data_IF_263391144183
#
_entry.id   IF_263391144183
#
_cell.length_a   1.000
_cell.length_b   1.000
_cell.length_c   1.000
_cell.angle_alpha   90.00
_cell.angle_beta   90.00
_cell.angle_gamma   90.00
#
_symmetry.space_group_name_H-M   'P 1'
#
loop_
_entity.id
_entity.type
_entity.pdbx_description
1 polymer ?
#
# COMPACT_ATOMS: atom_id res chain seq x y z
N UNK A 1 14.15 -13.90 11.63
CA UNK A 1 14.81 -12.36 11.82
C UNK A 1 13.69 -11.71 12.76
N UNK A 2 13.00 -11.82 13.93
CA UNK A 2 12.24 -11.73 14.71
C UNK A 2 12.26 -10.20 15.57
N UNK A 3 13.81 -9.97 15.76
CA UNK A 3 14.39 -8.37 16.15
C UNK A 3 13.98 -7.01 16.00
N UNK A 4 13.90 -7.54 14.23
CA UNK A 4 13.69 -6.15 13.43
C UNK A 4 12.28 -5.24 14.16
N UNK A 5 11.56 -5.90 14.05
CA UNK A 5 9.90 -5.20 13.53
C UNK A 5 9.90 -5.25 15.90
N UNK A 6 10.37 -5.76 16.65
CA UNK A 6 10.27 -4.96 18.08
C UNK A 6 11.11 -4.33 18.24
N UNK A 7 12.16 -4.22 17.56
CA UNK A 7 13.38 -3.05 17.84
C UNK A 7 12.51 -1.53 17.39
N UNK A 8 12.10 -1.95 16.26
CA UNK A 8 11.26 -0.59 15.86
C UNK A 8 9.73 -0.34 16.15
N UNK A 9 9.20 -1.35 17.12
CA UNK A 9 8.05 -1.61 18.03
C UNK A 9 8.65 -0.81 18.98
N UNK A 10 9.52 -0.90 20.14
CA UNK A 10 10.61 -0.17 21.19
C UNK A 10 11.01 0.90 20.80
N UNK A 11 11.28 1.32 19.66
CA UNK A 11 11.49 2.69 19.10
C UNK A 11 10.07 4.07 19.44
N UNK A 12 9.14 3.56 18.47
CA UNK A 12 7.64 3.92 18.48
C UNK A 12 6.93 3.93 19.62
N UNK A 13 7.24 2.65 20.17
CA UNK A 13 6.67 2.79 21.41
C UNK A 13 7.29 3.42 22.71
N UNK A 14 8.35 3.64 22.79
CA UNK A 14 9.19 4.06 23.33
C UNK A 14 9.30 5.59 23.47
N UNK A 15 9.07 6.48 22.64
CA UNK A 15 8.71 7.69 21.94
C UNK A 15 7.51 8.28 22.51
N UNK A 16 6.47 7.31 23.42
CA UNK A 16 5.17 7.38 24.06
C UNK A 16 4.13 7.62 23.24
N UNK A 17 4.36 7.94 21.52
CA UNK A 17 2.88 8.00 20.62
C UNK A 17 2.10 7.04 20.40
N UNK A 18 0.98 7.07 20.19
CA UNK A 18 0.55 5.80 19.57
C UNK A 18 0.19 6.03 18.08
N UNK A 19 0.38 4.64 17.66
CA UNK A 19 0.43 4.57 15.83
C UNK A 19 -0.02 5.59 15.42
N UNK A 20 -1.48 6.04 15.75
CA UNK A 20 -2.29 7.02 15.11
C UNK A 20 -1.87 8.14 15.23
N UNK A 21 -0.56 8.91 16.04
CA UNK A 21 0.09 10.13 16.09
C UNK A 21 0.85 9.99 15.70
N UNK A 22 2.18 8.90 15.27
CA UNK A 22 3.02 8.90 14.29
C UNK A 22 2.26 9.36 12.54
N UNK A 23 1.16 8.50 12.41
CA UNK A 23 0.56 8.47 11.16
C UNK A 23 0.35 10.25 10.68
N UNK A 24 -0.46 10.71 11.96
CA UNK A 24 -1.02 12.35 11.94
C UNK A 24 -0.14 13.00 11.57
N UNK A 25 1.33 12.71 12.40
CA UNK A 25 2.83 13.42 12.54
C UNK A 25 3.46 13.64 11.24
N UNK A 26 3.47 12.49 10.51
CA UNK A 26 3.98 12.10 8.97
C UNK A 26 2.93 13.07 7.92
N UNK A 27 1.66 12.86 8.15
CA UNK A 27 0.73 13.78 6.89
C UNK A 27 0.88 15.18 7.13
N UNK A 28 1.25 15.29 8.28
CA UNK A 28 1.16 16.96 9.22
C UNK A 28 2.66 17.38 7.99
N UNK A 29 3.75 16.88 8.21
CA UNK A 29 4.67 17.09 7.55
C UNK A 29 4.84 17.38 6.11
N UNK A 30 4.13 15.86 5.61
CA UNK A 30 3.92 16.02 3.99
C UNK A 30 3.25 17.18 3.34
N UNK A 31 1.94 17.85 4.34
CA UNK A 31 1.49 18.79 4.48
C UNK A 31 2.41 20.26 3.82
N UNK A 32 3.37 20.10 5.08
CA UNK A 32 4.04 21.26 5.19
C UNK A 32 5.03 21.65 3.89
N UNK A 33 5.67 20.17 3.92
CA UNK A 33 6.51 20.21 2.56
C UNK A 33 5.81 20.20 0.97
N UNK A 34 4.55 20.78 1.20
CA UNK A 34 3.70 20.15 -0.29
C UNK A 34 3.69 19.06 -1.12
N UNK A 35 3.90 17.87 -0.41
CA UNK A 35 4.00 16.61 -0.86
C UNK A 35 3.10 15.84 -0.96
N UNK A 36 2.09 16.35 0.33
CA UNK A 36 0.43 15.48 0.61
C UNK A 36 -0.29 15.08 -0.77
N UNK A 37 0.21 15.67 -2.35
CA UNK A 37 -0.89 15.11 -2.69
C UNK A 37 -0.13 13.77 -3.75
N UNK A 38 1.11 14.35 -4.21
CA UNK A 38 2.03 13.39 -4.63
C UNK A 38 2.16 11.68 -4.02
N UNK A 39 2.44 11.91 -2.34
CA UNK A 39 2.30 10.99 -1.66
C UNK A 39 0.94 10.59 -1.59
N UNK A 40 0.19 11.36 -1.42
CA UNK A 40 -1.29 10.55 -1.84
C UNK A 40 -1.12 9.75 -2.53
N UNK A 41 -1.64 9.77 -3.94
CA UNK A 41 -1.96 9.61 -5.06
C UNK A 41 -0.82 7.88 -4.52
N UNK A 42 0.53 8.24 -4.17
CA UNK A 42 1.14 7.00 -3.98
C UNK A 42 0.95 6.05 -3.33
N UNK A 43 0.07 6.46 -2.06
CA UNK A 43 -0.49 5.77 -1.10
C UNK A 43 -1.32 5.01 -1.19
N UNK A 44 -2.62 5.30 -2.17
CA UNK A 44 -3.67 4.86 -2.61
C UNK A 44 -3.39 3.63 -3.68
N UNK A 45 -2.39 4.45 -4.53
CA UNK A 45 -2.03 3.50 -5.64
C UNK A 45 -1.43 1.63 -4.69
N UNK A 46 -0.62 1.97 -3.74
CA UNK A 46 -0.18 1.15 -3.05
C UNK A 46 -0.57 0.27 -2.67
N UNK A 47 -1.91 0.89 -1.66
CA UNK A 47 -3.13 0.03 -0.76
C UNK A 47 -3.67 -0.53 -1.76
N UNK A 48 -4.19 -0.60 -2.61
CA UNK A 48 -4.64 -0.97 -4.14
C UNK A 48 -3.94 -2.47 -4.24
N UNK A 49 -2.36 -2.25 -4.71
CA UNK A 49 -1.87 -3.39 -4.94
C UNK A 49 -1.70 -4.12 -3.68
N UNK A 50 -1.69 -3.64 -2.19
CA UNK A 50 -1.68 -4.51 -0.95
C UNK A 50 -2.70 -5.36 -0.94
N UNK A 51 -4.04 -4.97 -1.10
CA UNK A 51 -5.32 -5.72 -1.52
C UNK A 51 -5.48 -6.93 -2.26
N UNK A 52 -4.44 -7.27 -3.03
CA UNK A 52 -4.74 -7.83 -4.04
C UNK A 52 -3.26 -8.75 -4.58
N UNK A 53 -1.99 -8.52 -3.81
CA UNK A 53 -1.06 -9.07 -3.33
C UNK A 53 -1.31 -10.28 -2.65
N UNK A 54 -0.63 -11.63 -2.70
CA UNK A 54 -0.31 -12.37 -1.65
C UNK A 54 0.66 -11.88 -0.78
N UNK A 55 0.75 -12.40 0.51
CA UNK A 55 -0.37 -13.14 1.32
C UNK A 55 -1.50 -12.64 2.22
N UNK A 56 -1.60 -11.29 1.59
CA UNK A 56 -2.30 -10.34 2.71
C UNK A 56 -3.91 -9.65 1.81
N UNK A 57 -3.92 -10.27 0.29
CA UNK A 57 -4.79 -9.45 -0.65
C UNK A 57 -6.38 -10.54 0.20
N UNK A 58 -7.27 -9.53 0.92
CA UNK A 58 -8.60 -9.86 1.72
C UNK A 58 -9.38 -9.87 0.53
N UNK A 59 -9.30 -8.69 -1.04
CA UNK A 59 -9.85 -9.39 -2.04
C UNK A 59 -10.22 -10.77 -2.64
N UNK A 60 -8.86 -11.33 -2.49
CA UNK A 60 -8.76 -12.64 -3.50
C UNK A 60 -9.63 -13.67 -2.29
N UNK A 61 -9.22 -13.48 -0.93
CA UNK A 61 -9.81 -14.70 0.34
C UNK A 61 -11.54 -14.42 -0.21
N UNK A 62 -12.01 -13.48 0.07
CA UNK A 62 -13.07 -12.96 -0.44
C UNK A 62 -13.85 -13.81 -1.67
N UNK A 63 -12.80 -13.45 -2.65
CA UNK A 63 -13.76 -14.04 -3.97
C UNK A 63 -13.31 -15.61 -4.02
N UNK A 64 -12.12 -16.09 -3.04
CA UNK A 64 -12.39 -17.43 -2.68
C UNK A 64 -13.82 -18.07 -1.80
N UNK A 65 -14.49 -17.46 -1.32
CA UNK A 65 -15.30 -17.75 -0.26
C UNK A 65 -16.42 -18.36 -1.15
N UNK A 66 -16.67 -17.37 -2.23
CA UNK A 66 -17.78 -17.42 -3.10
C UNK A 66 -17.41 -18.26 -4.13
N UNK A 67 -16.44 -18.82 -4.22
CA UNK A 67 -16.25 -19.38 -5.72
C UNK A 67 -16.72 -20.75 -5.56
N UNK A 68 -17.03 -21.20 -7.04
CA UNK A 68 -17.32 -22.65 -7.20
C UNK A 68 -16.38 -23.92 -6.99
N UNK A 69 -16.70 -24.95 -6.26
CA UNK A 69 -15.66 -25.88 -6.22
C UNK A 69 -14.91 -26.35 -7.22
N UNK A 70 -13.45 -26.57 -6.91
CA UNK A 70 -12.64 -26.32 -7.98
C UNK A 70 -11.72 -25.36 -8.46
N UNK A 71 -12.10 -23.87 -8.08
CA UNK A 71 -10.80 -22.74 -8.01
C UNK A 71 -10.43 -22.83 -6.70
N UNK A 72 -9.32 -23.04 -6.89
CA UNK A 72 -7.86 -22.41 -5.92
C UNK A 72 -7.96 -21.15 -5.59
N UNK A 73 -7.37 -20.80 -4.24
CA UNK A 73 -6.98 -19.25 -4.29
C UNK A 73 -5.62 -19.41 -5.60
N UNK A 74 -4.53 -19.92 -5.41
CA UNK A 74 -4.08 -20.08 -6.42
C UNK A 74 -4.08 -19.05 -7.52
N UNK A 75 -5.34 -20.18 -8.48
CA UNK A 75 -5.57 -19.37 -9.69
C UNK A 75 -6.74 -17.80 -9.58
N UNK A 76 -7.04 -18.01 -8.48
CA UNK A 76 -7.32 -16.30 -8.02
C UNK A 76 -6.15 -15.10 -8.06
N UNK A 77 -5.08 -15.24 -7.40
CA UNK A 77 -4.31 -14.73 -7.27
C UNK A 77 -3.04 -14.58 -8.58
N UNK A 78 -3.06 -15.90 -9.43
CA UNK A 78 -2.70 -15.89 -10.71
C UNK A 78 -3.42 -14.89 -11.59
N UNK A 79 -4.92 -15.04 -11.83
CA UNK A 79 -5.69 -13.84 -12.36
C UNK A 79 -5.51 -12.22 -12.43
N UNK A 80 -5.19 -12.33 -11.24
CA UNK A 80 -4.76 -10.86 -10.56
C UNK A 80 -3.38 -10.64 -10.82
N UNK A 81 -2.45 -11.00 -10.58
CA UNK A 81 -0.65 -11.00 -11.36
C UNK A 81 -0.94 -10.15 -12.14
N UNK A 82 -1.37 -10.00 -13.92
CA UNK A 82 -1.07 -9.05 -14.49
C UNK A 82 -1.75 -7.55 -14.35
N UNK A 83 -2.83 -7.35 -13.71
CA UNK A 83 -2.92 -6.10 -12.44
C UNK A 83 -2.38 -5.53 -11.87
N UNK A 84 -2.00 -6.81 -10.98
CA UNK A 84 -0.64 -6.25 -9.94
C UNK A 84 0.67 -5.38 -11.04
N UNK A 85 1.16 -6.54 -11.68
CA UNK A 85 2.54 -5.98 -12.96
C UNK A 85 2.17 -4.26 -13.10
N UNK A 86 0.70 -4.25 -14.25
CA UNK A 86 0.41 -2.72 -14.48
C UNK A 86 0.54 -1.58 -12.95
N UNK A 87 -0.27 -2.54 -11.73
CA UNK A 87 -0.19 -1.19 -10.50
C UNK A 87 1.43 -1.04 -10.44
N UNK A 88 2.24 -2.01 -10.59
CA UNK A 88 3.79 -1.75 -10.05
C UNK A 88 4.92 -0.89 -11.30
N UNK A 89 4.34 -1.43 -12.43
CA UNK A 89 4.28 -0.08 -13.33
C UNK A 89 4.09 1.26 -13.24
N UNK A 90 3.16 1.31 -12.99
CA UNK A 90 2.44 2.87 -12.70
C UNK A 90 3.17 3.42 -11.36
N UNK A 91 3.35 2.55 -10.22
CA UNK A 91 3.96 3.30 -8.93
C UNK A 91 5.27 3.64 -9.42
N UNK A 92 6.58 3.05 -10.27
CA UNK A 92 7.50 3.36 -10.96
C UNK A 92 7.38 4.57 -11.73
N UNK A 93 6.89 4.84 -12.64
CA UNK A 93 6.30 5.99 -13.33
C UNK A 93 5.88 7.49 -12.35
N UNK A 94 4.94 7.00 -11.26
CA UNK A 94 4.47 7.79 -10.33
C UNK A 94 5.83 8.17 -9.25
N UNK A 95 6.68 7.29 -8.82
CA UNK A 95 8.03 7.75 -8.38
C UNK A 95 9.15 8.37 -9.10
N UNK A 96 9.38 7.78 -10.69
CA UNK A 96 10.27 8.82 -11.16
C UNK A 96 9.30 10.34 -11.71
N UNK A 97 8.48 9.95 -12.51
CA UNK A 97 7.86 11.33 -12.97
C UNK A 97 6.57 11.50 -11.72
N UNK A 98 6.73 12.48 -10.86
CA UNK A 98 6.58 12.91 -9.76
C UNK A 98 4.85 13.66 -10.30
N UNK A 99 5.52 14.46 -11.65
CA UNK A 99 4.40 15.54 -12.12
C UNK A 99 3.27 14.50 -12.48
N UNK A 100 3.16 13.31 -12.94
CA UNK A 100 2.26 12.62 -13.36
C UNK A 100 0.99 12.73 -12.55
N UNK A 101 1.24 12.50 -11.31
CA UNK A 101 0.42 12.68 -9.71
C UNK A 101 -0.25 13.76 -9.72
N UNK A 102 0.52 15.13 -10.39
CA UNK A 102 0.53 16.33 -9.82
C UNK A 102 -0.42 16.97 -10.96
N UNK A 103 -0.52 16.09 -12.11
CA UNK A 103 -0.99 17.16 -13.32
C UNK A 103 -2.32 17.46 -13.11
N UNK A 104 -3.28 16.32 -12.58
CA UNK A 104 -4.56 16.78 -11.70
C UNK A 104 -4.91 17.95 -10.88
N UNK A 105 -3.76 18.11 -10.33
CA UNK A 105 -3.90 19.19 -9.33
C UNK A 105 -3.30 20.56 -9.32
N UNK A 106 -2.38 20.76 -10.56
CA UNK A 106 -2.44 22.35 -11.22
C UNK A 106 -3.68 22.48 -11.97
#
# INVERSE_FOLDING_TARGET
MVGGNHFVESLLVGSGLPPIGIILIMMLILLVLGLFFWFGVLFCVNMQVSFLSPPFGPAAFYLHSVAPEGIELVDIFKSVLPFILLQIILLTLLILFPDIALFLVK
#
